data_IF_602996289280
#
_entry.id   IF_602996289280
#
_cell.length_a   1.000
_cell.length_b   1.000
_cell.length_c   1.000
_cell.angle_alpha   90.00
_cell.angle_beta   90.00
_cell.angle_gamma   90.00
#
_symmetry.space_group_name_H-M   'P 1'
#
loop_
_entity.id
_entity.type
_entity.pdbx_description
1 polymer ?
#
# COMPACT_ATOMS: atom_id res chain seq x y z
N UNK A 1 12.73 1.20 0.21
CA UNK A 1 11.18 1.99 -0.54
C UNK A 1 10.47 3.01 0.11
N UNK A 2 10.21 4.09 0.01
CA UNK A 2 9.45 5.31 0.69
C UNK A 2 8.10 4.90 0.27
N UNK A 3 6.79 5.02 1.09
CA UNK A 3 5.64 5.14 0.28
C UNK A 3 4.67 6.05 1.24
N UNK A 4 3.42 6.36 0.87
CA UNK A 4 2.19 7.16 1.61
C UNK A 4 1.35 5.97 1.77
N UNK A 5 0.74 5.61 3.34
CA UNK A 5 -0.48 4.84 3.87
C UNK A 5 -2.02 5.64 2.81
N UNK A 6 -1.83 4.78 2.35
CA UNK A 6 -3.44 5.48 1.80
C UNK A 6 -4.95 5.49 2.81
N UNK A 7 -4.36 4.76 4.22
CA UNK A 7 -5.52 5.21 5.35
C UNK A 7 -5.21 6.43 5.98
N UNK A 8 -4.11 6.97 6.24
CA UNK A 8 -3.43 8.00 6.97
C UNK A 8 -2.91 9.30 6.29
N UNK A 9 -2.75 9.04 4.58
CA UNK A 9 -1.69 9.92 4.26
C UNK A 9 -0.19 10.23 4.99
N UNK A 10 0.12 9.50 6.07
CA UNK A 10 1.60 9.20 6.51
C UNK A 10 2.48 8.77 5.82
N UNK A 11 3.41 9.51 5.96
CA UNK A 11 4.88 8.36 4.86
C UNK A 11 5.11 7.06 6.22
N UNK A 12 5.17 6.16 5.12
CA UNK A 12 5.63 4.61 5.47
C UNK A 12 6.65 3.83 4.59
N UNK A 13 7.28 3.30 5.00
CA UNK A 13 8.29 2.33 4.61
C UNK A 13 8.71 1.06 5.24
N UNK A 14 9.53 0.15 5.28
CA UNK A 14 9.75 -1.76 5.60
C UNK A 14 8.67 -2.15 4.94
N UNK A 15 8.44 -2.75 6.27
CA UNK A 15 7.94 -3.84 6.19
C UNK A 15 6.31 -3.18 6.07
N UNK A 16 5.90 -1.77 6.04
CA UNK A 16 4.52 -1.53 6.34
C UNK A 16 3.90 -1.48 4.59
N UNK A 17 4.88 -0.58 4.12
CA UNK A 17 5.06 -0.33 3.11
C UNK A 17 4.68 -1.74 2.32
N UNK A 18 5.15 -2.53 2.42
CA UNK A 18 5.31 -3.75 1.54
C UNK A 18 3.61 -4.13 1.98
N UNK A 19 3.39 -4.37 2.97
CA UNK A 19 1.92 -5.25 3.36
C UNK A 19 0.95 -4.43 1.88
N UNK A 20 0.99 -2.74 2.51
CA UNK A 20 0.61 -1.87 1.59
C UNK A 20 0.53 -2.61 -0.12
N UNK A 21 1.86 -2.55 -0.39
CA UNK A 21 1.81 -2.81 -2.27
C UNK A 21 0.84 -4.20 -2.02
N UNK A 22 0.99 -5.43 -1.35
CA UNK A 22 0.78 -6.55 -1.62
C UNK A 22 -0.65 -6.24 -1.69
N UNK A 23 -1.35 -6.01 -0.90
CA UNK A 23 -2.96 -5.50 -0.11
C UNK A 23 -3.12 -4.41 -2.37
N UNK A 24 -2.58 -3.36 -2.51
CA UNK A 24 -3.01 -2.99 -3.83
C UNK A 24 -3.00 -3.95 -4.68
N UNK A 25 -1.84 -4.66 -5.07
CA UNK A 25 -1.72 -5.87 -6.41
C UNK A 25 -3.16 -6.70 -6.09
N UNK A 26 -2.99 -7.07 -4.90
CA UNK A 26 -4.39 -8.17 -4.67
C UNK A 26 -5.48 -7.52 -5.22
N UNK A 27 -5.92 -6.09 -4.73
CA UNK A 27 -7.37 -5.94 -5.01
C UNK A 27 -7.60 -4.70 -6.23
N UNK A 28 -6.75 -4.52 -6.93
CA UNK A 28 -6.68 -3.59 -8.13
C UNK A 28 -7.08 -4.33 -9.11
N UNK A 29 -7.36 -5.76 -9.26
CA UNK A 29 -8.00 -6.15 -10.15
C UNK A 29 -9.60 -6.27 -10.26
N UNK A 30 -9.46 -6.50 -8.58
CA UNK A 30 -11.49 -6.82 -8.22
C UNK A 30 -12.30 -5.29 -8.70
N UNK A 31 -11.98 -4.22 -9.24
CA UNK A 31 -12.51 -3.60 -9.27
C UNK A 31 -12.77 -2.50 -10.44
N UNK A 32 -12.38 -3.35 -11.45
CA UNK A 32 -12.84 -2.70 -12.71
C UNK A 32 -14.05 -3.76 -13.92
#
# INVERSE_FOLDING_TARGET
MRGMSSETGKRISGIEHLKQSIVDILTTTTML
#
